data_IF_412322361728
#
_entry.id   IF_412322361728
#
_cell.length_a   1.000
_cell.length_b   1.000
_cell.length_c   1.000
_cell.angle_alpha   90.00
_cell.angle_beta   90.00
_cell.angle_gamma   90.00
#
_symmetry.space_group_name_H-M   'P 1'
#
loop_
_entity.id
_entity.type
_entity.pdbx_description
1 polymer ?
#
# COMPACT_ATOMS: atom_id res chain seq x y z
N UNK A 1 -6.96 25.58 8.65
CA UNK A 1 -8.07 24.99 8.93
C UNK A 1 -7.38 23.47 7.91
N UNK A 2 -6.28 22.69 9.38
CA UNK A 2 -7.04 21.44 8.93
C UNK A 2 -6.62 20.14 10.17
N UNK A 3 -7.61 20.90 11.01
CA UNK A 3 -7.79 20.22 12.08
C UNK A 3 -8.47 18.85 12.21
N UNK A 4 -9.26 18.52 11.04
CA UNK A 4 -9.65 17.40 11.13
C UNK A 4 -9.13 16.51 10.48
N UNK A 5 -8.58 16.47 8.91
CA UNK A 5 -7.61 15.25 8.47
C UNK A 5 -6.69 14.26 9.26
N UNK A 6 -5.61 15.45 10.31
CA UNK A 6 -5.04 14.68 11.42
C UNK A 6 -5.75 13.73 12.35
N UNK A 7 -6.69 14.27 12.88
CA UNK A 7 -7.54 14.08 14.13
C UNK A 7 -8.51 12.16 13.61
N UNK A 8 -8.77 12.19 11.81
CA UNK A 8 -9.21 11.19 11.77
C UNK A 8 -7.89 10.31 11.18
N UNK A 9 -6.97 10.55 10.85
CA UNK A 9 -6.10 9.61 10.72
C UNK A 9 -5.31 9.35 12.47
N UNK A 10 -5.17 9.60 13.15
CA UNK A 10 -5.39 9.18 14.70
C UNK A 10 -6.30 8.28 15.26
N UNK A 11 -7.67 8.28 14.69
CA UNK A 11 -8.84 7.21 15.10
C UNK A 11 -8.59 6.23 14.37
N UNK A 12 -7.78 5.88 13.30
CA UNK A 12 -8.00 4.78 12.30
C UNK A 12 -7.22 3.18 13.29
N UNK A 13 -6.34 3.59 14.37
CA UNK A 13 -5.82 3.04 15.78
C UNK A 13 -7.12 2.32 16.49
N UNK A 14 -8.15 2.78 16.65
CA UNK A 14 -9.54 2.38 17.35
C UNK A 14 -10.28 1.15 16.59
N UNK A 15 -10.22 1.55 14.97
CA UNK A 15 -10.66 -0.06 14.24
C UNK A 15 -9.72 -1.18 14.13
N UNK A 16 -10.38 -2.37 14.82
CA UNK A 16 -9.68 -3.17 14.56
C UNK A 16 -8.97 -3.63 12.75
N UNK A 17 -8.54 -4.90 12.89
CA UNK A 17 -7.68 -4.90 11.37
C UNK A 17 -8.88 -5.46 10.68
N UNK A 18 -8.57 -5.25 9.74
CA UNK A 18 -9.85 -5.49 8.42
C UNK A 18 -11.13 -4.61 8.31
N UNK A 19 -10.58 -3.59 9.24
CA UNK A 19 -11.94 -2.77 9.04
C UNK A 19 -13.58 -3.03 9.17
N UNK A 20 -13.59 -3.85 10.27
CA UNK A 20 -14.94 -4.70 10.32
C UNK A 20 -15.43 -5.30 9.67
N UNK A 21 -14.47 -5.65 8.12
CA UNK A 21 -14.85 -6.31 6.94
C UNK A 21 -15.31 -5.36 5.39
N UNK A 22 -15.31 -4.25 6.00
CA UNK A 22 -15.64 -3.23 4.78
C UNK A 22 -13.98 -3.50 3.75
N UNK A 23 -14.10 -3.52 2.43
CA UNK A 23 -12.99 -4.09 1.93
C UNK A 23 -13.39 -2.18 0.94
N UNK A 24 -12.16 -1.93 0.38
CA UNK A 24 -12.10 -0.88 -0.15
C UNK A 24 -11.50 -1.01 -1.76
N UNK A 25 -11.76 -0.52 -2.83
CA UNK A 25 -10.61 -0.86 -4.22
C UNK A 25 -10.32 0.30 -4.57
N UNK A 26 -8.79 0.79 -4.59
CA UNK A 26 -8.28 1.81 -5.58
C UNK A 26 -7.32 1.88 -6.62
N UNK A 27 -8.59 1.51 -7.45
CA UNK A 27 -8.94 1.67 -8.67
C UNK A 27 -9.74 2.47 -9.45
N UNK A 28 -9.07 3.94 -9.09
CA UNK A 28 -9.94 5.27 -9.21
C UNK A 28 -9.74 5.94 -10.95
N UNK A 29 -8.29 5.36 -11.35
CA UNK A 29 -8.72 5.48 -12.98
C UNK A 29 -8.14 4.04 -13.49
N UNK A 30 -9.07 3.41 -13.77
CA UNK A 30 -8.18 1.94 -14.13
C UNK A 30 -7.83 1.08 -13.28
N UNK A 31 -6.69 1.04 -13.89
CA UNK A 31 -5.68 -0.06 -13.17
C UNK A 31 -4.31 -0.80 -14.62
N UNK A 32 -3.40 -0.79 -14.23
CA UNK A 32 -2.36 -1.67 -14.98
C UNK A 32 -1.59 -2.55 -14.19
N UNK A 33 -1.75 -3.16 -13.14
CA UNK A 33 -0.85 -3.92 -12.59
C UNK A 33 -1.33 -4.25 -11.59
N UNK A 34 -1.75 -5.60 -10.89
CA UNK A 34 -1.63 -7.07 -11.16
C UNK A 34 -2.20 -7.40 -12.49
N UNK A 35 -3.34 -6.51 -12.83
CA UNK A 35 -4.14 -6.94 -13.99
C UNK A 35 -4.52 -5.54 -14.98
N UNK A 36 -4.49 -5.54 -16.09
CA UNK A 36 -4.52 -4.44 -16.69
C UNK A 36 -6.07 -4.49 -17.43
N UNK A 37 -6.85 -3.12 -16.77
CA UNK A 37 -8.61 -3.08 -16.85
C UNK A 37 -7.93 -1.17 -16.91
N UNK A 38 -8.72 -0.38 -18.12
CA UNK A 38 -8.93 0.92 -17.81
C UNK A 38 -10.28 1.46 -17.35
N UNK A 39 -11.12 0.19 -17.65
CA UNK A 39 -13.02 0.30 -17.16
C UNK A 39 -12.41 0.15 -15.27
N UNK A 40 -11.73 -0.40 -14.77
CA UNK A 40 -11.51 -0.62 -13.10
C UNK A 40 -11.98 0.56 -12.69
N UNK A 41 -12.87 0.32 -11.60
CA UNK A 41 -13.24 1.77 -10.71
C UNK A 41 -13.19 1.47 -9.28
N UNK A 42 -13.16 2.81 -8.27
CA UNK A 42 -13.45 2.20 -6.90
C UNK A 42 -14.27 2.22 -6.45
N UNK A 43 -14.18 1.47 -5.00
CA UNK A 43 -15.61 0.52 -4.61
C UNK A 43 -15.43 0.73 -3.39
N UNK A 44 -16.22 0.70 -2.68
CA UNK A 44 -16.30 0.38 -1.21
C UNK A 44 -17.70 -0.93 -0.84
N UNK A 45 -17.14 -2.40 -0.34
CA UNK A 45 -18.05 -3.55 -0.48
C UNK A 45 -17.99 -3.65 1.05
N UNK A 46 -19.23 -4.40 1.22
CA UNK A 46 -19.77 -4.40 2.49
C UNK A 46 -19.53 -3.46 3.48
N UNK A 47 -20.72 -2.10 2.84
CA UNK A 47 -20.88 -1.42 3.82
C UNK A 47 -22.19 -1.79 4.99
N UNK A 48 -22.39 -1.41 5.91
CA UNK A 48 -23.63 -2.27 6.86
C UNK A 48 -24.02 -0.28 7.81
N UNK A 49 -24.88 -1.01 8.57
CA UNK A 49 -26.03 0.55 8.70
C UNK A 49 -24.54 0.72 10.18
N UNK A 50 -23.97 -0.41 10.48
CA UNK A 50 -22.69 0.27 11.68
C UNK A 50 -21.77 0.80 11.55
N UNK A 51 -21.60 0.80 9.78
CA UNK A 51 -20.12 1.33 9.68
C UNK A 51 -20.14 2.92 9.44
N UNK A 52 -19.24 2.98 10.25
CA UNK A 52 -19.06 4.20 10.43
C UNK A 52 -17.62 5.25 9.61
N UNK A 53 -17.32 6.21 9.70
CA UNK A 53 -16.66 6.95 9.11
C UNK A 53 -15.13 6.34 9.50
N UNK A 54 -14.61 6.01 9.71
CA UNK A 54 -13.25 5.74 10.94
C UNK A 54 -12.97 4.29 9.85
N UNK A 55 -13.79 3.40 9.66
CA UNK A 55 -13.96 2.20 9.32
C UNK A 55 -13.64 2.23 7.76
N UNK A 56 -14.21 3.19 7.07
CA UNK A 56 -14.41 3.81 5.96
C UNK A 56 -13.27 3.96 5.35
N UNK A 57 -12.27 4.90 6.02
CA UNK A 57 -10.95 5.30 6.01
C UNK A 57 -9.84 4.38 6.27
N UNK A 58 -9.79 3.65 7.18
CA UNK A 58 -8.79 2.56 7.54
C UNK A 58 -9.09 1.66 6.24
N UNK A 59 -10.43 1.20 6.03
CA UNK A 59 -10.56 0.39 4.94
C UNK A 59 -9.81 0.92 3.26
N UNK A 60 -9.73 1.95 3.03
CA UNK A 60 -9.07 3.25 2.28
C UNK A 60 -7.48 2.35 1.92
N UNK A 61 -6.95 2.69 3.38
CA UNK A 61 -5.46 2.68 3.45
C UNK A 61 -5.13 0.82 3.06
N UNK A 62 -6.08 0.25 4.17
CA UNK A 62 -5.98 -1.23 3.52
C UNK A 62 -5.86 -1.67 1.88
N UNK A 63 -6.85 -1.00 1.59
CA UNK A 63 -6.92 -1.54 0.38
C UNK A 63 -5.94 -1.16 -0.49
N UNK A 64 -5.42 0.07 -0.89
CA UNK A 64 -4.08 0.49 -1.09
C UNK A 64 -3.20 -0.94 -0.80
N UNK A 65 -3.07 -1.17 0.54
CA UNK A 65 -1.71 -2.22 0.88
C UNK A 65 -2.34 -3.38 0.02
N UNK A 66 -3.34 -4.15 0.30
CA UNK A 66 -4.22 -4.75 -0.49
C UNK A 66 -3.45 -5.03 -1.96
N UNK A 67 -3.68 -3.76 -2.60
CA UNK A 67 -3.32 -3.58 -3.97
C UNK A 67 -1.70 -3.85 -4.20
N UNK A 68 -1.06 -3.39 -3.33
CA UNK A 68 0.79 -3.51 -2.91
C UNK A 68 0.56 -4.85 -2.66
N UNK A 69 0.12 -5.62 -1.67
CA UNK A 69 0.44 -7.03 -1.64
C UNK A 69 0.11 -8.05 -2.60
N UNK A 70 -0.81 -7.60 -3.41
CA UNK A 70 -1.13 -8.29 -5.12
C UNK A 70 0.19 -8.04 -6.06
N UNK A 71 0.11 -6.82 -6.35
CA UNK A 71 1.50 -6.42 -6.57
C UNK A 71 2.85 -7.73 -6.50
N UNK A 72 2.74 -7.29 -5.61
CA UNK A 72 4.48 -7.99 -4.63
C UNK A 72 4.49 -9.62 -4.94
N UNK A 73 2.78 -10.35 -4.55
CA UNK A 73 2.88 -11.41 -4.98
C UNK A 73 3.26 -11.97 -6.18
N UNK A 74 2.40 -10.93 -7.42
CA UNK A 74 2.85 -11.25 -8.66
C UNK A 74 4.37 -11.10 -9.50
N UNK A 75 5.17 -10.13 -8.77
CA UNK A 75 6.27 -10.18 -8.93
C UNK A 75 7.16 -11.58 -8.48
N UNK A 76 6.73 -11.91 -7.16
CA UNK A 76 7.98 -12.68 -6.38
C UNK A 76 7.44 -14.42 -7.23
N UNK A 77 6.61 -14.47 -8.26
CA UNK A 77 6.38 -15.37 -9.45
C UNK A 77 7.98 -15.43 -10.49
N UNK A 78 8.22 -14.48 -10.59
CA UNK A 78 8.90 -13.92 -11.41
C UNK A 78 11.03 -13.60 -10.78
N UNK A 79 10.73 -13.09 -9.98
CA UNK A 79 12.30 -12.95 -9.22
C UNK A 79 12.12 -13.54 -7.55
N UNK A 80 12.79 -13.43 -7.29
CA UNK A 80 13.58 -13.42 -5.63
C UNK A 80 13.29 -12.44 -5.18
N UNK A 81 12.60 -12.15 -4.09
CA UNK A 81 12.14 -10.99 -3.43
C UNK A 81 12.52 -10.93 -2.07
N UNK A 82 12.94 -9.78 -1.19
CA UNK A 82 13.83 -9.67 -0.09
C UNK A 82 12.70 -10.25 1.01
N UNK A 83 13.46 -10.28 2.00
CA UNK A 83 12.07 -10.71 3.58
C UNK A 83 11.73 -9.39 3.67
N UNK A 84 12.84 -8.39 3.44
CA UNK A 84 12.35 -6.85 3.81
C UNK A 84 11.77 -6.23 2.56
N UNK A 85 10.87 -5.04 3.12
CA UNK A 85 10.55 -4.05 1.69
C UNK A 85 10.61 -3.17 2.31
N UNK A 86 11.59 -1.99 1.78
CA UNK A 86 11.46 -0.90 2.13
C UNK A 86 10.46 0.00 1.29
N UNK A 87 9.73 0.86 2.54
CA UNK A 87 8.95 1.76 1.87
C UNK A 87 8.98 3.24 1.77
N UNK A 88 8.86 3.91 0.67
CA UNK A 88 9.06 5.32 0.28
C UNK A 88 7.63 5.96 -0.26
N UNK A 89 8.10 7.31 -0.10
CA UNK A 89 6.97 8.45 -0.73
C UNK A 89 6.30 8.81 0.51
N UNK A 90 5.22 9.79 0.25
CA UNK A 90 4.23 9.91 1.04
C UNK A 90 3.43 9.09 1.91
N UNK A 91 3.17 8.00 1.51
CA UNK A 91 2.32 6.97 2.42
C UNK A 91 3.35 6.57 3.71
N UNK A 92 4.90 6.30 3.62
CA UNK A 92 5.56 6.30 4.58
C UNK A 92 5.66 6.88 5.03
N UNK A 93 5.25 8.13 5.17
CA UNK A 93 5.09 9.06 6.77
C UNK A 93 4.04 8.83 7.93
N UNK A 94 3.26 8.05 7.41
CA UNK A 94 2.32 7.38 8.22
C UNK A 94 2.24 6.06 9.13
N UNK A 95 3.05 6.46 10.23
CA UNK A 95 3.04 4.88 10.84
C UNK A 95 1.99 4.14 10.94
N UNK A 96 0.69 4.17 11.12
CA UNK A 96 -0.39 3.66 10.60
C UNK A 96 -0.26 2.89 9.35
N UNK A 97 -0.28 3.45 8.21
CA UNK A 97 -0.07 2.70 7.10
C UNK A 97 1.29 1.94 6.89
N UNK A 98 1.85 2.37 7.91
CA UNK A 98 3.45 1.41 7.54
C UNK A 98 3.08 0.15 8.25
N UNK A 99 2.90 0.48 9.27
CA UNK A 99 2.54 -0.91 10.07
C UNK A 99 1.23 -2.02 9.18
N UNK A 100 0.18 -1.26 8.97
CA UNK A 100 -0.60 -1.93 8.09
C UNK A 100 -0.05 -2.71 7.10
N UNK A 101 0.67 -2.28 6.19
CA UNK A 101 1.35 -2.31 5.04
C UNK A 101 2.07 -3.86 5.43
N UNK A 102 3.48 -3.72 6.93
CA UNK A 102 3.91 -5.03 7.56
C UNK A 102 3.18 -6.16 7.33
N UNK A 103 1.89 -5.77 8.42
CA UNK A 103 0.37 -6.75 8.79
C UNK A 103 0.10 -7.43 7.73
N UNK A 104 -0.29 -6.61 6.64
CA UNK A 104 -0.70 -7.32 5.22
C UNK A 104 0.23 -8.18 4.60
N UNK A 105 1.52 -7.79 4.13
CA UNK A 105 2.85 -8.10 3.45
C UNK A 105 3.18 -9.48 4.04
N UNK A 106 2.92 -9.17 5.51
CA UNK A 106 3.26 -10.15 6.72
C UNK A 106 5.18 -10.37 6.19
N UNK A 107 5.49 -9.16 6.15
CA UNK A 107 6.97 -8.78 5.86
C UNK A 107 7.86 -7.84 6.48
N UNK A 108 8.88 -7.79 7.28
CA UNK A 108 9.40 -5.94 7.45
C UNK A 108 9.16 -5.34 6.95
N UNK A 109 8.78 -3.84 6.98
CA UNK A 109 8.70 -2.68 6.33
C UNK A 109 9.66 -1.82 6.92
N UNK A 110 10.88 -0.88 5.83
CA UNK A 110 11.64 -0.63 6.08
C UNK A 110 11.47 0.90 5.60
N UNK A 111 11.47 1.73 6.87
CA UNK A 111 11.03 3.48 6.38
C UNK A 111 12.58 4.19 6.49
N UNK A 112 13.35 4.65 5.77
CA UNK A 112 14.05 5.59 5.74
C UNK A 112 14.13 7.20 6.29
N UNK A 113 15.19 7.75 6.40
CA UNK A 113 15.26 8.91 6.79
C UNK A 113 14.74 9.82 5.78
N UNK A 114 13.52 11.15 5.91
CA UNK A 114 13.05 11.63 4.54
C UNK A 114 12.51 10.66 3.72
N UNK A 115 11.54 10.22 3.71
CA UNK A 115 11.17 8.62 2.70
C UNK A 115 10.34 9.50 1.58
N UNK A 116 10.11 10.25 1.82
CA UNK A 116 8.97 11.47 0.70
C UNK A 116 10.45 11.67 -0.35
N UNK A 117 11.90 11.87 0.04
CA UNK A 117 12.76 13.10 -0.52
C UNK A 117 13.60 11.84 -1.53
N UNK A 118 13.18 10.49 -1.48
CA UNK A 118 14.20 9.45 -1.98
C UNK A 118 14.20 9.10 -3.16
N UNK A 119 13.07 9.93 -3.81
CA UNK A 119 13.59 10.27 -5.22
C UNK A 119 14.61 11.27 -5.89
N UNK A 120 14.73 12.05 -4.89
CA UNK A 120 15.45 13.38 -5.35
C UNK A 120 17.15 12.99 -4.64
N UNK A 121 16.61 11.98 -3.60
CA UNK A 121 18.31 11.16 -3.23
C UNK A 121 18.50 10.08 -4.35
N UNK A 122 17.80 9.41 -4.70
CA UNK A 122 18.26 8.42 -6.01
C UNK A 122 18.82 9.18 -7.02
N UNK A 123 18.57 10.17 -7.43
CA UNK A 123 18.60 11.26 -8.64
C UNK A 123 19.81 11.83 -8.20
N UNK A 124 20.42 12.37 -7.34
CA UNK A 124 21.75 12.82 -6.91
C UNK A 124 22.75 11.14 -6.69
N UNK A 125 22.26 10.60 -6.25
CA UNK A 125 23.41 9.00 -6.21
C UNK A 125 23.85 8.45 -7.94
N UNK A 126 22.69 8.58 -8.48
CA UNK A 126 22.82 8.15 -10.03
C UNK A 126 24.27 9.13 -10.70
N UNK A 127 24.14 10.60 -10.08
CA UNK A 127 24.90 11.70 -10.12
C UNK A 127 25.88 11.21 -9.78
N UNK A 128 26.03 11.12 -8.82
CA UNK A 128 27.29 11.17 -7.87
C UNK A 128 28.23 9.99 -7.77
N UNK A 129 27.56 8.44 -8.78
CA UNK A 129 28.02 7.44 -9.01
C UNK A 129 28.76 8.20 -10.58
N UNK A 130 28.01 8.40 -11.75
CA UNK A 130 28.76 9.03 -12.49
C UNK A 130 29.53 10.11 -13.03
N UNK A 131 29.74 10.75 -11.64
CA UNK A 131 30.55 11.19 -11.48
C UNK A 131 31.98 10.80 -10.97
N UNK A 132 32.05 9.59 -10.05
CA UNK A 132 33.06 8.44 -9.79
C UNK A 132 32.91 9.25 -7.95
N UNK A 133 32.04 9.90 -7.71
CA UNK A 133 32.52 10.50 -6.40
C UNK A 133 31.55 9.36 -5.38
N UNK A 134 31.12 8.39 -5.72
CA UNK A 134 30.70 6.99 -5.42
C UNK A 134 30.98 5.45 -5.83
N UNK A 135 31.15 4.77 -5.41
CA UNK A 135 32.35 3.53 -6.57
C UNK A 135 30.94 2.80 -7.30
N UNK A 136 29.33 2.66 -6.55
CA UNK A 136 28.49 1.98 -7.40
C UNK A 136 26.97 2.36 -6.35
N UNK A 137 25.96 2.28 -7.06
CA UNK A 137 24.80 2.42 -6.34
C UNK A 137 24.49 1.48 -5.30
N UNK A 138 25.29 0.24 -5.15
CA UNK A 138 25.80 -0.61 -3.93
C UNK A 138 26.28 -0.20 -2.85
N UNK A 139 27.19 0.98 -2.72
CA UNK A 139 27.31 1.65 -1.51
C UNK A 139 26.44 3.24 -0.94
N UNK A 140 25.95 3.69 -2.28
CA UNK A 140 24.26 4.42 -2.02
C UNK A 140 24.10 4.36 -0.46
N UNK A 141 23.43 2.84 -0.92
CA UNK A 141 22.15 1.78 0.01
C UNK A 141 23.03 2.05 1.73
N UNK A 142 24.44 2.40 1.75
CA UNK A 142 24.86 2.57 2.87
C UNK A 142 24.72 4.15 3.75
N UNK A 143 24.53 4.95 2.54
CA UNK A 143 24.52 6.96 3.43
C UNK A 143 23.09 6.71 3.76
N UNK A 144 22.04 5.54 3.22
CA UNK A 144 20.71 6.17 3.63
C UNK A 144 20.49 5.39 4.79
N UNK A 145 20.18 6.36 6.07
CA UNK A 145 19.93 5.83 7.33
C UNK A 145 18.59 5.56 7.09
N UNK A 146 18.66 4.23 7.62
CA UNK A 146 17.13 3.46 8.35
C UNK A 146 16.66 4.67 9.51
N UNK A 147 15.08 4.60 9.69
CA UNK A 147 14.88 5.33 10.41
C UNK A 147 13.97 4.89 11.30
N UNK A 148 12.88 3.45 10.96
CA UNK A 148 12.39 3.06 11.33
C UNK A 148 12.25 1.98 10.65
N UNK A 149 11.93 0.28 11.67
CA UNK A 149 11.51 -0.67 10.95
C UNK A 149 9.84 -1.13 11.59
N UNK A 150 8.92 -1.63 10.56
CA UNK A 150 7.82 -2.35 11.30
C UNK A 150 8.09 -3.48 11.05
N UNK A 151 7.53 -4.59 12.27
CA UNK A 151 6.96 -5.79 11.97
C UNK A 151 5.97 -6.21 11.97
N UNK A 152 5.84 -7.38 10.81
CA UNK A 152 4.12 -7.21 11.24
C UNK A 152 3.67 -8.04 12.30
N UNK A 153 2.11 -7.65 12.90
CA UNK A 153 1.60 -8.34 13.89
C UNK A 153 0.55 -9.30 13.52
N UNK A 154 1.15 -10.81 13.87
CA UNK A 154 0.51 -12.15 13.54
C UNK A 154 -0.57 -12.00 13.88
N UNK A 155 -1.29 -11.25 15.02
CA UNK A 155 -2.43 -11.13 15.45
C UNK A 155 -3.50 -10.99 14.70
N UNK A 156 -3.34 -9.78 13.29
CA UNK A 156 -3.82 -9.55 12.20
C UNK A 156 -3.75 -9.95 11.25
N UNK A 157 -3.62 -11.41 11.42
CA UNK A 157 -2.93 -12.19 9.75
C UNK A 157 -4.32 -12.78 9.36
N UNK A 158 -5.23 -13.09 10.14
CA UNK A 158 -6.60 -13.97 9.68
C UNK A 158 -7.64 -12.90 9.21
N UNK A 159 -7.32 -11.73 10.06
CA UNK A 159 -8.56 -10.79 9.29
C UNK A 159 -7.89 -10.06 7.39
N UNK A 160 -6.64 -10.15 7.96
CA UNK A 160 -6.05 -9.40 6.25
C UNK A 160 -6.10 -10.69 5.10
N UNK A 161 -5.81 -11.82 5.65
CA UNK A 161 -5.59 -12.94 4.43
C UNK A 161 -7.26 -12.69 4.10
N UNK A 162 -8.50 -13.29 4.95
CA UNK A 162 -9.58 -13.01 4.30
C UNK A 162 -10.30 -12.00 3.67
N UNK A 163 -10.23 -10.51 4.39
CA UNK A 163 -10.19 -9.23 3.44
C UNK A 163 -9.72 -9.57 1.97
N UNK A 164 -8.23 -9.38 1.96
CA UNK A 164 -7.18 -9.94 0.70
C UNK A 164 -7.81 -11.09 -0.28
N UNK A 165 -8.54 -12.07 0.32
CA UNK A 165 -9.25 -12.83 -0.75
C UNK A 165 -10.54 -12.24 -1.38
N UNK A 166 -10.82 -11.78 -0.86
CA UNK A 166 -12.39 -10.88 -1.01
C UNK A 166 -11.37 -9.74 -1.79
N UNK A 167 -11.11 -9.19 -1.86
CA UNK A 167 -10.61 -8.46 -2.43
C UNK A 167 -10.20 -8.77 -3.93
N UNK A 168 -9.51 -9.46 -3.85
CA UNK A 168 -8.71 -9.85 -5.39
C UNK A 168 -9.96 -10.70 -6.09
N UNK A 169 -11.36 -11.25 -5.32
CA UNK A 169 -12.31 -11.71 -6.10
C UNK A 169 -13.14 -10.53 -6.59
N UNK A 170 -13.05 -9.56 -5.85
CA UNK A 170 -14.17 -7.74 -6.59
C UNK A 170 -13.74 -7.75 -7.65
N UNK A 171 -12.21 -7.45 -8.16
CA UNK A 171 -12.43 -7.04 -9.36
C UNK A 171 -12.94 -8.30 -10.40
N UNK A 172 -12.51 -9.77 -10.01
CA UNK A 172 -13.05 -10.89 -11.04
C UNK A 172 -14.74 -10.35 -11.09
N UNK A 173 -15.31 -10.45 -10.29
CA UNK A 173 -17.07 -10.40 -10.54
C UNK A 173 -17.43 -9.09 -10.91
N UNK A 174 -16.60 -8.38 -11.02
CA UNK A 174 -16.86 -6.78 -11.39
C UNK A 174 -16.49 -6.30 -12.71
N UNK A 175 -15.36 -7.15 -12.89
CA UNK A 175 -14.80 -6.38 -14.23
C UNK A 175 -15.87 -6.08 -15.59
N UNK A 176 -17.04 -6.94 -15.85
CA UNK A 176 -18.07 -6.76 -16.46
C UNK A 176 -18.95 -5.47 -16.50
N UNK A 177 -19.04 -5.43 -15.07
CA UNK A 177 -19.99 -4.41 -14.99
C UNK A 177 -18.94 -3.32 -14.81
N UNK A 178 -17.82 -3.07 -14.38
CA UNK A 178 -16.75 -1.43 -15.22
C UNK A 178 -16.93 -1.71 -16.19
N UNK A 179 -16.65 -2.18 -17.54
CA UNK A 179 -17.16 -2.34 -18.72
C UNK A 179 -18.26 -2.01 -19.00
N UNK A 180 -19.47 -1.90 -18.62
CA UNK A 180 -20.74 -1.31 -19.11
C UNK A 180 -20.47 -0.12 -18.69
N UNK A 181 -20.05 -0.03 -17.15
CA UNK A 181 -20.39 1.45 -17.02
C UNK A 181 -19.31 2.28 -17.32
N UNK A 182 -17.65 2.12 -17.81
CA UNK A 182 -17.32 3.24 -18.14
C UNK A 182 -16.22 2.54 -19.28
N UNK A 183 -16.55 1.48 -20.00
CA UNK A 183 -16.74 1.49 -21.29
C UNK A 183 -16.78 2.73 -21.84
N UNK A 184 -15.78 2.29 -23.17
CA UNK A 184 -16.24 3.76 -24.29
C UNK A 184 -17.01 3.12 -25.59
N UNK A 185 -18.00 3.49 -25.99
CA UNK A 185 -18.79 3.07 -27.24
C UNK A 185 -18.23 3.09 -28.42
#
# INVERSE_FOLDING_TARGET
MSRGLGDVYKRQDTVPAGSNGVVFTPWLHGNRCPFEDPNAAGMFFNIRLETGKTELIRSVVEGICFHMKWMYERQGLKVKTSDAVRFCGGGALGETTCQILADILEKDVVVVESPQNIGAVGAAACIAVGMGLVNSMKDVKKLIPVKTTYHPNTANRAAYERNFKVFKNLYKCNKQNFAILNGQE
#
